data_IF_417610777528
#
_entry.id   IF_417610777528
#
_cell.length_a   1.000
_cell.length_b   1.000
_cell.length_c   1.000
_cell.angle_alpha   90.00
_cell.angle_beta   90.00
_cell.angle_gamma   90.00
#
_symmetry.space_group_name_H-M   'P 1'
#
loop_
_entity.id
_entity.type
_entity.pdbx_description
1 polymer ?
#
# COMPACT_ATOMS: atom_id res chain seq x y z
N UNK A 1 -4.19 -33.86 -5.53
CA UNK A 1 -2.97 -32.61 -4.61
C UNK A 1 -1.66 -32.90 -5.17
N UNK A 2 -2.07 -31.99 -6.87
CA UNK A 2 -0.75 -32.09 -7.67
C UNK A 2 -0.66 -30.55 -8.12
N UNK A 3 -1.50 -29.72 -7.60
CA UNK A 3 -1.67 -28.07 -8.30
C UNK A 3 -1.25 -27.21 -7.52
N UNK A 4 -0.74 -27.31 -6.49
CA UNK A 4 -0.22 -26.23 -5.43
C UNK A 4 1.58 -26.37 -5.72
N UNK A 5 2.30 -26.74 -6.53
CA UNK A 5 3.56 -26.65 -6.46
C UNK A 5 3.69 -25.59 -7.72
N UNK A 6 2.21 -25.51 -8.68
CA UNK A 6 3.22 -24.30 -10.26
C UNK A 6 2.84 -23.04 -9.56
N UNK A 7 2.43 -23.15 -8.32
CA UNK A 7 2.07 -21.77 -7.72
C UNK A 7 2.61 -20.87 -6.53
N UNK A 8 3.95 -21.67 -6.30
CA UNK A 8 5.38 -21.06 -5.38
C UNK A 8 5.98 -20.07 -6.15
N UNK A 9 6.28 -20.17 -7.57
CA UNK A 9 7.34 -19.47 -7.81
C UNK A 9 7.14 -17.80 -8.50
N UNK A 10 7.80 -16.63 -7.12
CA UNK A 10 7.99 -15.58 -7.04
C UNK A 10 7.93 -14.82 -8.39
N UNK A 11 7.56 -15.10 -9.80
CA UNK A 11 7.62 -14.64 -10.82
C UNK A 11 6.04 -13.52 -11.63
N UNK A 12 6.40 -12.44 -11.56
CA UNK A 12 5.61 -11.55 -11.33
C UNK A 12 4.21 -12.04 -12.58
N UNK A 13 4.80 -12.62 -13.29
CA UNK A 13 3.91 -13.24 -14.41
C UNK A 13 2.98 -14.21 -13.52
N UNK A 14 2.78 -14.33 -12.19
CA UNK A 14 1.66 -15.07 -11.55
C UNK A 14 1.05 -13.94 -11.27
N UNK A 15 0.74 -12.75 -11.19
CA UNK A 15 0.11 -11.27 -10.66
C UNK A 15 -1.37 -11.84 -11.56
N UNK A 16 -2.10 -11.78 -10.87
CA UNK A 16 -3.68 -11.94 -11.46
C UNK A 16 -4.32 -11.36 -12.73
N UNK A 17 -3.64 -10.23 -13.01
CA UNK A 17 -3.98 -9.18 -13.94
C UNK A 17 -2.84 -8.34 -14.34
N UNK A 18 -2.68 -7.53 -14.80
CA UNK A 18 -1.62 -6.36 -15.68
C UNK A 18 -2.03 -4.78 -14.67
N UNK A 19 -3.28 -5.04 -14.89
CA UNK A 19 -3.89 -4.01 -14.23
C UNK A 19 -3.78 -4.06 -12.94
N UNK A 20 -3.47 -4.76 -11.85
CA UNK A 20 -3.45 -4.82 -10.93
C UNK A 20 -2.27 -4.66 -10.41
N UNK A 21 -1.21 -5.04 -11.16
CA UNK A 21 -0.15 -4.83 -11.08
C UNK A 21 0.25 -2.94 -10.72
N UNK A 22 -0.48 -2.42 -11.60
CA UNK A 22 -0.33 -1.23 -12.49
C UNK A 22 -0.97 -0.22 -10.64
N UNK A 23 -2.13 -0.71 -10.15
CA UNK A 23 -2.88 -0.31 -9.09
C UNK A 23 -1.99 -0.54 -8.16
N UNK A 24 -1.14 -1.97 -7.62
CA UNK A 24 -0.25 -2.08 -6.41
C UNK A 24 0.99 -1.00 -6.59
N UNK A 25 1.58 -0.85 -7.72
CA UNK A 25 3.04 0.11 -8.30
C UNK A 25 1.97 2.00 -8.01
N UNK A 26 1.15 2.14 -8.25
CA UNK A 26 0.33 3.15 -8.22
C UNK A 26 0.29 3.55 -6.01
N UNK A 27 -0.09 2.43 -5.66
CA UNK A 27 -0.02 2.61 -4.04
C UNK A 27 0.65 2.80 -3.29
N UNK A 28 2.14 1.71 -4.17
CA UNK A 28 3.78 1.63 -3.75
C UNK A 28 4.00 3.13 -3.83
N UNK A 29 3.70 3.59 -4.92
CA UNK A 29 4.34 5.15 -5.18
C UNK A 29 3.51 6.40 -4.03
N UNK A 30 2.67 6.17 -3.86
CA UNK A 30 2.10 7.00 -2.55
C UNK A 30 2.62 6.91 -1.30
N UNK A 31 2.74 5.86 -1.25
CA UNK A 31 3.70 5.46 0.14
C UNK A 31 4.77 5.87 0.61
N UNK A 32 5.69 5.65 -0.80
CA UNK A 32 6.73 6.18 -1.21
C UNK A 32 6.88 7.75 -0.51
N UNK A 33 6.02 8.31 -0.82
CA UNK A 33 5.77 10.29 -0.61
C UNK A 33 5.09 10.35 0.47
N UNK A 34 4.66 9.51 1.24
CA UNK A 34 3.71 9.52 2.45
C UNK A 34 2.50 10.28 1.98
N UNK A 35 1.83 10.38 0.59
CA UNK A 35 0.51 10.28 0.55
C UNK A 35 -0.59 9.43 0.45
N UNK A 36 -1.14 9.05 1.70
CA UNK A 36 -1.84 8.14 2.43
C UNK A 36 -3.16 8.83 1.87
N UNK A 37 -3.44 10.29 1.85
CA UNK A 37 -4.91 10.35 1.38
C UNK A 37 -5.32 10.26 0.26
N UNK A 38 -3.87 10.26 -0.88
CA UNK A 38 -4.15 9.45 -2.76
C UNK A 38 -4.44 8.20 -2.37
N UNK A 39 -4.54 7.04 -1.59
CA UNK A 39 -4.40 5.78 -1.23
C UNK A 39 -5.88 5.46 -0.81
N UNK A 40 -6.40 6.59 0.13
CA UNK A 40 -7.60 5.96 0.69
C UNK A 40 -8.82 6.91 -0.15
N UNK A 41 -8.40 7.54 -1.00
CA UNK A 41 -9.24 8.24 -1.57
C UNK A 41 -9.61 7.46 -3.18
N UNK A 42 -8.29 6.59 -3.53
CA UNK A 42 -8.28 5.89 -4.17
C UNK A 42 -8.89 4.12 -4.01
N UNK A 43 -9.24 4.10 -2.91
CA UNK A 43 -9.95 2.66 -2.24
C UNK A 43 -11.01 2.15 -3.34
N UNK A 44 -11.84 2.83 -3.59
CA UNK A 44 -12.83 2.39 -4.17
C UNK A 44 -13.00 1.88 -5.38
N UNK A 45 -11.49 2.30 -5.85
CA UNK A 45 -11.23 1.40 -7.63
C UNK A 45 -10.13 0.49 -7.32
N UNK A 46 -9.35 0.38 -6.37
CA UNK A 46 -8.05 -0.33 -6.14
C UNK A 46 -9.26 -1.70 -5.10
N UNK A 47 -10.33 -1.53 -4.79
CA UNK A 47 -10.73 -2.86 -4.12
C UNK A 47 -12.07 -3.47 -5.40
N UNK A 48 -11.40 -2.72 -6.69
CA UNK A 48 -12.10 -4.05 -7.80
C UNK A 48 -10.85 -4.96 -8.43
N UNK A 49 -9.60 -4.11 -8.13
CA UNK A 49 -8.84 -5.61 -7.93
C UNK A 49 -8.87 -6.72 -6.83
N UNK A 50 -9.68 -6.79 -5.94
CA UNK A 50 -9.73 -7.67 -5.19
C UNK A 50 -8.87 -7.80 -4.56
N UNK A 51 -7.86 -6.90 -3.72
CA UNK A 51 -7.05 -6.98 -2.83
C UNK A 51 -7.00 -7.89 -1.33
N UNK A 52 -6.05 -8.56 -1.06
CA UNK A 52 -5.97 -9.16 0.24
C UNK A 52 -6.80 -8.68 0.93
N UNK A 53 -7.46 -9.37 1.98
CA UNK A 53 -8.45 -9.14 3.24
C UNK A 53 -9.06 -7.31 2.80
N UNK A 54 -9.59 -7.39 1.70
CA UNK A 54 -10.15 -5.80 1.43
C UNK A 54 -9.05 -4.88 1.30
N UNK A 55 -7.57 -5.12 1.67
CA UNK A 55 -7.02 -4.11 1.92
C UNK A 55 -7.38 -3.64 3.84
N UNK A 56 -8.01 -4.09 4.29
CA UNK A 56 -8.49 -3.44 5.69
C UNK A 56 -7.66 -3.21 7.00
N UNK A 57 -6.59 -4.28 6.72
CA UNK A 57 -5.36 -3.80 7.70
C UNK A 57 -5.00 -2.77 7.35
N UNK A 58 -4.37 -2.28 6.14
CA UNK A 58 -4.12 -1.56 6.00
C UNK A 58 -4.81 0.18 6.10
N UNK A 59 -6.05 -0.13 5.92
CA UNK A 59 -6.74 0.94 5.76
C UNK A 59 -7.28 1.14 7.59
N UNK A 60 -7.20 0.24 8.42
CA UNK A 60 -7.02 0.41 9.98
C UNK A 60 -5.84 0.74 10.61
N UNK A 61 -4.84 0.39 9.93
CA UNK A 61 -3.29 0.92 10.87
C UNK A 61 -3.52 2.59 10.27
N UNK A 62 -4.04 2.64 8.82
CA UNK A 62 -3.42 4.54 8.76
C UNK A 62 -4.50 5.21 9.25
N UNK A 63 -5.86 4.90 9.17
CA UNK A 63 -6.91 5.29 10.19
C UNK A 63 -6.58 5.71 12.16
N UNK A 64 -5.90 4.53 12.40
CA UNK A 64 -5.03 4.98 13.90
C UNK A 64 -4.08 5.67 13.78
N UNK A 65 -3.06 6.16 12.89
CA UNK A 65 -1.76 6.85 12.33
C UNK A 65 -2.09 8.25 11.96
N UNK A 66 -3.74 8.43 11.68
CA UNK A 66 -3.97 9.84 10.98
C UNK A 66 -5.17 9.84 9.95
N UNK A 67 -5.21 9.06 9.41
CA UNK A 67 -6.12 8.75 8.09
C UNK A 67 -5.04 9.68 7.02
N UNK A 68 -5.87 10.47 6.66
CA UNK A 68 -6.18 11.05 5.36
C UNK A 68 -4.75 12.37 5.17
N UNK A 69 -4.16 12.41 6.68
CA UNK A 69 -3.21 13.66 7.36
C UNK A 69 -2.57 12.32 7.62
N UNK A 70 -2.47 11.21 7.15
CA UNK A 70 -1.26 10.80 7.85
C UNK A 70 0.04 11.48 6.48
N UNK A 71 1.75 11.58 7.07
CA UNK A 71 2.46 11.53 5.88
C UNK A 71 3.44 10.83 6.41
N UNK A 72 3.30 10.22 6.99
CA UNK A 72 4.76 8.67 7.02
C UNK A 72 5.14 8.45 6.03
N UNK A 73 6.51 8.44 5.61
CA UNK A 73 6.93 7.85 4.40
C UNK A 73 7.12 6.36 4.36
N UNK A 74 6.98 5.46 3.65
CA UNK A 74 7.14 4.28 4.04
C UNK A 74 8.29 3.49 2.79
N UNK A 75 9.05 3.57 3.70
CA UNK A 75 10.06 2.23 3.54
C UNK A 75 9.75 1.38 3.19
N UNK A 76 10.49 0.29 1.67
CA UNK A 76 10.46 -1.01 1.35
C UNK A 76 11.62 -1.65 1.76
N UNK A 77 11.11 -2.75 2.23
CA UNK A 77 11.92 -3.91 2.99
C UNK A 77 12.27 -4.98 2.37
N UNK A 78 10.86 -5.33 0.87
CA UNK A 78 11.89 -6.74 0.04
C UNK A 78 11.03 -6.21 -1.24
N UNK A 79 11.33 -6.85 -1.73
CA UNK A 79 11.17 -6.57 -3.37
C UNK A 79 9.68 -7.19 -3.19
N UNK A 80 8.84 -6.31 -4.58
CA UNK A 80 7.56 -7.05 -4.79
C UNK A 80 7.74 -8.20 -5.62
N UNK A 81 6.71 -9.12 -4.93
CA UNK A 81 6.74 -10.50 -5.48
C UNK A 81 5.12 -10.76 -5.51
N UNK A 82 5.01 -11.68 -6.47
CA UNK A 82 4.33 -13.03 -6.29
C UNK A 82 3.97 -13.93 -5.36
N UNK A 83 3.06 -14.07 -4.56
CA UNK A 83 2.92 -15.38 -3.55
C UNK A 83 1.52 -15.79 -4.19
N UNK A 84 1.48 -16.80 -4.63
CA UNK A 84 0.08 -17.35 -5.07
C UNK A 84 -0.75 -16.86 -5.86
N UNK A 85 -0.59 -15.84 -6.84
CA UNK A 85 -1.48 -15.20 -7.39
C UNK A 85 -1.27 -13.95 -6.99
N UNK A 86 -0.97 -13.09 -6.00
CA UNK A 86 -1.38 -11.98 -4.80
C UNK A 86 0.14 -11.23 -5.31
N UNK A 87 0.05 -10.13 -5.47
CA UNK A 87 1.19 -9.64 -4.99
C UNK A 87 1.45 -9.10 -3.72
N UNK A 88 2.62 -9.10 -3.18
CA UNK A 88 3.20 -9.35 -1.80
C UNK A 88 4.12 -7.93 -1.63
N UNK A 89 4.69 -6.97 -0.87
CA UNK A 89 5.59 -6.51 -0.40
C UNK A 89 5.33 -5.83 0.84
N UNK A 90 6.94 -5.60 1.04
CA UNK A 90 6.97 -5.42 3.10
C UNK A 90 7.05 -3.62 3.64
N UNK A 91 6.68 -2.89 3.78
CA UNK A 91 6.88 -1.61 3.97
C UNK A 91 6.40 -1.17 5.46
N UNK A 92 7.39 -0.33 5.66
CA UNK A 92 7.08 0.43 7.50
C UNK A 92 7.29 1.76 6.97
N UNK A 93 6.68 2.33 7.67
CA UNK A 93 5.78 3.78 8.30
C UNK A 93 6.14 3.80 9.71
N UNK A 94 7.50 4.65 9.76
CA UNK A 94 8.33 4.88 10.44
C UNK A 94 7.44 6.07 11.37
N UNK A 95 7.39 6.37 12.84
CA UNK A 95 6.62 7.60 13.32
C UNK A 95 7.87 8.64 12.86
N UNK A 96 7.19 9.55 12.36
CA UNK A 96 7.75 10.99 12.47
C UNK A 96 8.35 11.56 13.98
N UNK A 97 8.96 12.10 13.90
CA UNK A 97 9.44 13.07 14.91
C UNK A 97 8.41 13.98 15.72
N UNK A 98 7.98 14.80 14.51
CA UNK A 98 7.19 15.57 15.17
C UNK A 98 5.19 15.05 14.55
N UNK A 99 5.59 13.92 14.61
CA UNK A 99 4.14 13.09 14.55
C UNK A 99 3.80 12.49 13.14
N UNK A 100 2.48 11.69 12.86
CA UNK A 100 2.14 11.42 11.76
C UNK A 100 1.59 11.91 10.89
N UNK A 101 0.93 13.68 11.68
CA UNK A 101 0.05 14.37 10.79
C UNK A 101 1.08 15.66 10.61
N UNK A 102 2.28 15.90 11.28
CA UNK A 102 3.19 17.03 10.88
C UNK A 102 2.75 17.57 9.68
N UNK A 103 3.29 16.96 8.47
CA UNK A 103 3.29 17.47 7.41
C UNK A 103 1.61 18.34 6.94
N UNK A 104 0.79 17.66 7.16
CA UNK A 104 -0.63 18.11 7.06
C UNK A 104 -0.79 19.74 7.60
N UNK A 105 -0.13 19.37 9.65
CA UNK A 105 -0.62 20.80 9.97
C UNK A 105 0.36 21.79 9.06
N UNK A 106 1.83 21.88 8.72
CA UNK A 106 2.58 22.81 8.37
C UNK A 106 2.00 23.67 6.76
N UNK A 107 0.99 22.49 6.19
CA UNK A 107 0.70 23.41 5.38
C UNK A 107 -1.03 24.15 5.10
N UNK A 108 -1.50 23.77 6.62
CA UNK A 108 -2.85 24.36 7.21
C UNK A 108 -2.44 25.92 7.63
N UNK A 109 -1.33 25.93 8.46
CA UNK A 109 -0.95 27.28 9.15
C UNK A 109 -0.07 28.00 8.00
N UNK A 110 0.08 27.50 6.94
CA UNK A 110 0.42 28.87 5.98
C UNK A 110 -0.30 29.64 4.78
N UNK A 111 -1.54 29.93 5.95
CA UNK A 111 -2.09 30.74 4.96
C UNK A 111 -2.84 32.23 6.38
#
# INVERSE_FOLDING_TARGET
>A
MREFADHESASLDNIRTPEALEADQMVLGWWERGDHRAVIEFQAEYRRHAPEGFFGHYLMMVGAIGGTECGAVGRRYSEYESAAGTGQVHVWFERPTEGWTAQSQKSQNAY
#
